data_IF_566024996910
#
_entry.id   IF_566024996910
#
_cell.length_a   1.000
_cell.length_b   1.000
_cell.length_c   1.000
_cell.angle_alpha   90.00
_cell.angle_beta   90.00
_cell.angle_gamma   90.00
#
_symmetry.space_group_name_H-M   'P 1'
#
loop_
_entity.id
_entity.type
_entity.pdbx_description
1 polymer ?
#
# COMPACT_ATOMS: atom_id res chain seq x y z
N UNK A 1 59.99 45.07 -41.61
CA UNK A 1 58.61 44.19 -40.72
C UNK A 1 57.60 43.62 -41.40
N UNK A 2 57.68 42.83 -42.61
CA UNK A 2 56.79 42.25 -43.29
C UNK A 2 56.78 40.56 -43.42
N UNK A 3 58.36 40.04 -43.03
CA UNK A 3 58.48 38.84 -43.09
C UNK A 3 57.78 37.66 -42.52
N UNK A 4 57.64 38.79 -41.30
CA UNK A 4 57.40 37.87 -39.82
C UNK A 4 55.73 37.28 -39.86
N UNK A 5 55.23 38.05 -40.96
CA UNK A 5 53.75 38.24 -41.00
C UNK A 5 53.29 36.98 -41.92
N UNK A 6 53.82 36.42 -43.13
CA UNK A 6 53.92 35.68 -43.79
C UNK A 6 54.01 34.43 -43.15
N UNK A 7 55.50 34.32 -42.28
CA UNK A 7 55.44 33.04 -41.87
C UNK A 7 54.71 32.37 -40.84
N UNK A 8 53.88 33.28 -40.10
CA UNK A 8 53.10 33.15 -39.00
C UNK A 8 51.86 32.59 -39.97
N UNK A 9 51.32 33.00 -41.06
CA UNK A 9 50.30 32.98 -41.88
C UNK A 9 50.51 30.62 -42.45
N UNK A 10 51.52 31.07 -43.20
CA UNK A 10 52.27 29.64 -43.67
C UNK A 10 52.50 28.61 -42.33
N UNK A 11 53.03 28.61 -41.11
CA UNK A 11 52.86 27.54 -39.65
C UNK A 11 51.33 27.55 -39.59
N UNK A 12 50.23 28.78 -39.82
CA UNK A 12 48.95 28.29 -39.10
C UNK A 12 48.36 27.43 -40.18
N UNK A 13 48.93 27.72 -41.47
CA UNK A 13 48.20 27.12 -42.84
C UNK A 13 48.90 25.53 -42.89
N UNK A 14 49.73 24.84 -42.11
CA UNK A 14 50.73 23.97 -42.15
C UNK A 14 50.11 22.95 -41.22
N UNK A 15 49.62 24.12 -40.03
CA UNK A 15 48.90 23.11 -38.84
C UNK A 15 47.47 22.76 -39.18
N UNK A 16 46.72 23.42 -39.47
CA UNK A 16 45.46 23.43 -40.10
C UNK A 16 45.29 22.51 -41.12
N UNK A 17 46.69 21.98 -42.12
CA UNK A 17 46.55 20.34 -42.79
C UNK A 17 46.75 19.28 -42.37
N UNK A 18 47.86 19.61 -41.51
CA UNK A 18 48.29 18.20 -40.75
C UNK A 18 46.96 17.77 -39.82
N UNK A 19 45.66 18.75 -38.97
CA UNK A 19 44.53 18.38 -38.13
C UNK A 19 43.68 17.96 -39.47
N UNK A 20 43.47 18.64 -40.43
CA UNK A 20 42.70 18.35 -41.48
C UNK A 20 42.93 17.05 -42.10
N UNK A 21 44.02 16.46 -42.76
CA UNK A 21 44.41 15.34 -43.07
C UNK A 21 44.12 13.85 -42.00
N UNK A 22 43.92 14.32 -40.64
CA UNK A 22 44.06 13.15 -39.27
C UNK A 22 42.21 12.70 -39.39
N UNK A 23 41.63 13.62 -40.01
CA UNK A 23 40.21 13.19 -40.15
C UNK A 23 39.53 12.10 -41.18
N UNK A 24 40.69 11.76 -42.02
CA UNK A 24 40.21 11.21 -43.31
C UNK A 24 41.36 9.82 -43.43
N UNK A 25 41.75 9.28 -42.02
CA UNK A 25 42.15 8.17 -41.96
C UNK A 25 41.18 7.07 -41.42
N UNK A 26 40.25 6.54 -42.45
CA UNK A 26 39.62 5.20 -41.95
C UNK A 26 40.36 4.29 -41.25
N UNK A 27 40.01 4.62 -39.88
CA UNK A 27 40.50 3.18 -38.81
C UNK A 27 39.69 2.33 -38.93
N UNK A 28 39.91 1.04 -39.77
CA UNK A 28 38.94 0.14 -39.97
C UNK A 28 39.60 -0.58 -38.85
N UNK A 29 38.91 -0.02 -37.71
CA UNK A 29 38.68 -0.77 -36.34
C UNK A 29 37.82 -2.16 -36.65
N UNK A 30 38.56 -3.23 -36.83
CA UNK A 30 38.03 -4.64 -36.95
C UNK A 30 37.63 -4.84 -35.33
N UNK A 31 35.90 -4.72 -35.20
CA UNK A 31 35.44 -4.85 -34.24
C UNK A 31 35.69 -6.44 -33.16
N UNK A 32 36.58 -7.19 -32.29
CA UNK A 32 36.73 -7.96 -32.31
C UNK A 32 36.12 -8.38 -30.76
N UNK A 33 34.55 -7.16 -30.53
CA UNK A 33 34.15 -7.49 -29.87
C UNK A 33 32.40 -8.02 -30.01
N UNK A 34 32.27 -9.07 -30.74
CA UNK A 34 31.36 -9.97 -31.22
C UNK A 34 30.88 -10.91 -30.45
N UNK A 35 31.52 -11.57 -29.41
CA UNK A 35 31.62 -13.08 -29.04
C UNK A 35 30.12 -13.12 -28.28
N UNK A 36 29.45 -12.46 -28.01
CA UNK A 36 28.14 -12.10 -27.41
C UNK A 36 26.56 -11.90 -28.07
N UNK A 37 26.78 -10.86 -29.01
CA UNK A 37 25.70 -11.02 -29.55
C UNK A 37 25.65 -11.84 -31.34
N UNK A 38 24.83 -12.07 -31.75
CA UNK A 38 25.04 -12.79 -32.98
C UNK A 38 24.96 -11.87 -34.00
N UNK A 39 25.31 -12.26 -34.95
CA UNK A 39 25.22 -11.02 -36.19
C UNK A 39 24.16 -10.15 -36.27
N UNK A 40 24.36 -9.13 -36.19
CA UNK A 40 23.84 -8.09 -36.18
C UNK A 40 23.72 -7.61 -37.48
N UNK A 41 22.34 -7.88 -38.08
CA UNK A 41 21.63 -7.40 -39.32
C UNK A 41 21.55 -6.08 -39.57
N UNK A 42 23.06 -5.39 -40.11
CA UNK A 42 23.26 -4.02 -40.32
C UNK A 42 22.26 -3.09 -40.87
N UNK A 43 20.91 -4.12 -41.85
CA UNK A 43 19.99 -3.03 -41.87
C UNK A 43 19.24 -2.25 -41.27
N UNK A 44 19.29 -2.48 -39.93
CA UNK A 44 18.92 -1.26 -38.70
C UNK A 44 19.42 -0.96 -38.20
N UNK A 45 20.91 0.20 -38.91
CA UNK A 45 21.93 1.00 -38.86
C UNK A 45 21.86 1.96 -40.00
N UNK A 46 20.74 2.08 -41.10
CA UNK A 46 21.02 2.73 -42.18
C UNK A 46 19.54 3.47 -41.76
N UNK A 47 19.45 4.76 -41.66
CA UNK A 47 18.44 6.10 -42.18
C UNK A 47 17.23 6.18 -40.58
N UNK A 48 17.41 6.47 -40.56
CA UNK A 48 16.34 8.11 -39.67
C UNK A 48 14.93 7.26 -39.62
N UNK A 49 14.52 6.38 -39.11
CA UNK A 49 13.15 5.91 -38.75
C UNK A 49 13.29 5.15 -37.19
N UNK A 50 14.53 4.53 -36.07
CA UNK A 50 14.03 4.12 -35.03
C UNK A 50 13.79 2.60 -35.60
N UNK A 51 13.83 1.80 -34.55
CA UNK A 51 13.24 0.59 -34.60
C UNK A 51 12.99 0.09 -33.09
N UNK A 52 12.32 -1.30 -33.27
CA UNK A 52 12.07 -1.96 -31.83
C UNK A 52 12.87 -3.50 -32.36
N UNK A 53 14.12 -3.73 -30.68
CA UNK A 53 14.53 -5.12 -30.59
C UNK A 53 13.41 -5.79 -29.22
N UNK A 54 12.49 -6.64 -29.49
CA UNK A 54 11.91 -7.17 -28.59
C UNK A 54 11.38 -6.33 -28.03
N UNK A 55 11.19 -5.82 -26.65
CA UNK A 55 10.40 -4.79 -25.61
C UNK A 55 11.34 -3.54 -25.57
N UNK A 56 12.30 -3.43 -26.39
CA UNK A 56 13.58 -2.04 -26.61
C UNK A 56 13.41 -1.52 -27.72
N UNK A 57 12.70 -0.01 -27.59
CA UNK A 57 12.32 0.92 -28.74
C UNK A 57 14.03 1.49 -28.81
N UNK A 58 14.82 1.84 -29.72
CA UNK A 58 15.40 2.73 -30.39
C UNK A 58 15.30 3.69 -30.79
N UNK A 59 15.13 4.98 -30.14
CA UNK A 59 15.08 6.07 -30.93
C UNK A 59 15.81 6.46 -31.85
N UNK A 60 15.51 7.78 -32.63
CA UNK A 60 16.00 8.37 -33.64
C UNK A 60 17.23 8.81 -33.19
N UNK A 61 17.44 9.31 -31.64
CA UNK A 61 18.82 9.76 -31.26
C UNK A 61 18.98 8.27 -30.17
N UNK A 62 20.39 7.78 -29.97
CA UNK A 62 20.38 6.57 -29.54
C UNK A 62 20.23 6.32 -27.96
N UNK A 63 18.76 7.46 -27.33
CA UNK A 63 18.77 6.96 -26.63
C UNK A 63 17.53 5.14 -26.45
N UNK A 64 18.07 4.82 -25.43
CA UNK A 64 17.31 3.22 -25.07
C UNK A 64 16.09 3.97 -24.23
N UNK A 65 14.54 3.93 -24.88
CA UNK A 65 14.08 4.39 -23.99
C UNK A 65 12.84 2.53 -23.58
N UNK A 66 13.02 2.67 -22.01
CA UNK A 66 12.48 1.22 -21.62
C UNK A 66 10.86 1.95 -21.85
N UNK A 67 9.80 1.30 -22.45
CA UNK A 67 7.99 1.82 -22.46
C UNK A 67 8.02 1.53 -21.10
N UNK A 68 6.99 2.71 -20.63
CA UNK A 68 6.95 2.42 -18.70
C UNK A 68 5.26 1.14 -19.10
N UNK A 69 5.94 0.06 -18.35
CA UNK A 69 4.38 -0.71 -18.21
C UNK A 69 3.39 0.33 -17.58
N UNK A 70 2.24 0.60 -18.51
CA UNK A 70 1.16 0.49 -18.04
C UNK A 70 0.21 -0.35 -17.72
N UNK A 71 0.21 -0.69 -15.75
CA UNK A 71 -0.56 -1.95 -15.89
C UNK A 71 -1.94 -2.18 -16.10
N UNK A 72 -2.14 -3.01 -17.20
CA UNK A 72 -3.44 -3.09 -17.50
C UNK A 72 -4.81 -3.85 -17.01
N UNK A 73 -4.55 -3.84 -15.80
CA UNK A 73 -5.50 -4.69 -14.98
C UNK A 73 -6.32 -3.02 -14.67
N UNK A 74 -7.77 -3.36 -14.34
CA UNK A 74 -8.35 -2.18 -13.82
C UNK A 74 -8.48 -1.27 -12.47
N UNK A 75 -8.19 -0.38 -12.55
CA UNK A 75 -8.24 0.63 -11.67
C UNK A 75 -8.72 0.13 -9.92
N UNK A 76 -8.29 -0.18 -9.11
CA UNK A 76 -8.71 -0.32 -8.10
C UNK A 76 -9.70 0.37 -7.58
N UNK A 77 -11.04 0.10 -7.58
CA UNK A 77 -12.32 0.99 -7.04
C UNK A 77 -12.16 1.56 -5.61
N UNK A 78 -12.15 3.06 -5.62
CA UNK A 78 -12.01 3.47 -4.45
C UNK A 78 -13.20 3.22 -3.36
N UNK A 79 -14.44 3.04 -3.99
CA UNK A 79 -15.93 2.91 -3.57
C UNK A 79 -16.27 1.89 -2.40
N UNK A 80 -17.11 2.15 -1.34
CA UNK A 80 -17.30 1.06 -0.54
C UNK A 80 -18.20 -0.15 -1.19
N UNK A 81 -18.19 -1.37 -0.49
CA UNK A 81 -18.41 -2.65 -1.62
C UNK A 81 -19.88 -2.83 -0.29
N UNK A 82 -21.17 -2.49 -1.15
CA UNK A 82 -22.24 -3.02 -0.70
C UNK A 82 -22.29 -4.78 -0.79
N UNK A 83 -22.36 -5.85 0.11
CA UNK A 83 -22.01 -7.05 -0.07
C UNK A 83 -23.42 -7.70 0.60
N UNK A 84 -24.30 -8.33 -0.01
CA UNK A 84 -25.11 -9.64 0.43
C UNK A 84 -24.87 -11.04 0.71
N UNK A 85 -24.77 -11.02 2.38
CA UNK A 85 -24.09 -12.01 2.81
C UNK A 85 -24.64 -13.60 2.05
N UNK A 86 -23.84 -14.41 2.05
CA UNK A 86 -24.93 -15.80 1.51
C UNK A 86 -25.25 -16.92 2.71
N UNK A 87 -25.39 -17.56 2.13
CA UNK A 87 -25.99 -18.88 3.17
C UNK A 87 -24.68 -19.63 3.06
N UNK A 88 -24.37 -20.12 4.91
CA UNK A 88 -22.75 -20.49 5.02
C UNK A 88 -21.65 -20.14 5.21
N UNK A 89 -21.72 -18.45 4.68
CA UNK A 89 -20.37 -17.26 4.81
C UNK A 89 -20.59 -17.45 6.13
N UNK A 90 -18.98 -16.93 6.38
CA UNK A 90 -18.48 -16.14 7.89
C UNK A 90 -17.70 -15.11 7.61
N UNK A 91 -17.85 -14.04 8.62
CA UNK A 91 -16.71 -12.60 8.52
C UNK A 91 -15.71 -13.28 8.71
N UNK A 92 -14.88 -14.00 9.05
CA UNK A 92 -14.04 -14.68 8.30
C UNK A 92 -13.42 -14.89 6.56
N UNK A 93 -14.27 -15.94 6.18
CA UNK A 93 -14.18 -16.23 4.90
C UNK A 93 -14.64 -15.06 4.56
N UNK A 94 -15.79 -14.02 4.53
CA UNK A 94 -15.40 -12.80 3.55
C UNK A 94 -14.86 -11.77 3.59
N UNK A 95 -13.88 -11.80 4.71
CA UNK A 95 -12.65 -11.11 5.02
C UNK A 95 -11.63 -11.71 4.06
N UNK A 96 -10.98 -12.61 3.70
CA UNK A 96 -9.92 -13.46 2.77
C UNK A 96 -10.69 -13.08 1.56
N UNK A 97 -11.67 -13.49 1.23
CA UNK A 97 -11.97 -13.02 -0.17
C UNK A 97 -12.13 -12.08 -0.53
N UNK A 98 -11.98 -10.46 0.62
CA UNK A 98 -11.74 -9.02 -0.32
C UNK A 98 -10.13 -8.94 0.62
N UNK A 99 -9.32 -9.59 0.81
CA UNK A 99 -7.98 -9.19 1.21
C UNK A 99 -8.47 -8.48 2.32
N UNK A 100 -8.91 -8.61 3.20
CA UNK A 100 -9.35 -7.48 4.50
C UNK A 100 -9.68 -8.27 6.03
N UNK A 101 -9.52 -7.58 6.84
CA UNK A 101 -9.52 -8.46 8.59
C UNK A 101 -10.97 -8.07 8.96
N UNK A 102 -11.10 -9.32 9.55
CA UNK A 102 -12.79 -9.47 10.59
C UNK A 102 -13.06 -8.13 10.73
N UNK A 103 -11.75 -7.44 11.80
CA UNK A 103 -11.47 -6.25 12.39
C UNK A 103 -12.08 -5.09 11.54
N UNK A 104 -11.68 -5.51 10.08
CA UNK A 104 -11.90 -4.30 9.68
C UNK A 104 -13.43 -3.68 9.02
N UNK A 105 -13.71 -4.68 8.42
CA UNK A 105 -15.38 -5.02 8.35
C UNK A 105 -16.32 -5.08 9.54
N UNK A 106 -15.77 -5.17 10.80
CA UNK A 106 -16.93 -4.94 11.72
C UNK A 106 -17.03 -3.13 12.34
N UNK A 107 -15.43 -2.55 11.98
CA UNK A 107 -15.52 -1.32 12.21
C UNK A 107 -16.20 -0.66 11.18
N UNK A 108 -16.09 -1.14 9.66
CA UNK A 108 -17.27 -0.22 8.83
C UNK A 108 -18.98 -0.61 8.92
N UNK A 109 -19.00 -1.85 9.91
CA UNK A 109 -20.63 -2.02 10.27
C UNK A 109 -20.61 -1.78 11.59
N UNK A 110 -21.72 -0.59 11.80
CA UNK A 110 -22.00 -0.23 13.20
C UNK A 110 -22.62 -1.53 14.01
N UNK A 111 -23.20 -2.05 13.19
CA UNK A 111 -24.67 -3.43 14.22
C UNK A 111 -23.39 -4.70 14.36
N UNK A 112 -22.05 -4.77 13.63
CA UNK A 112 -21.51 -5.78 13.92
C UNK A 112 -19.98 -5.20 15.10
N UNK A 113 -20.26 -4.49 15.36
CA UNK A 113 -19.38 -3.55 16.28
C UNK A 113 -19.16 -4.58 18.35
N UNK A 114 -20.47 -4.77 18.25
CA UNK A 114 -21.17 -5.08 19.65
C UNK A 114 -20.91 -7.12 19.38
N UNK A 115 -21.29 -7.59 17.89
CA UNK A 115 -21.71 -9.24 17.80
C UNK A 115 -21.34 -8.86 16.46
N UNK A 116 -19.81 -10.12 16.69
CA UNK A 116 -19.28 -10.74 14.98
C UNK A 116 -20.67 -11.64 13.87
N UNK A 117 -21.72 -11.62 14.83
CA UNK A 117 -22.91 -12.80 14.17
C UNK A 117 -23.16 -11.70 12.87
N UNK A 118 -23.30 -12.77 11.89
CA UNK A 118 -23.94 -12.82 10.35
C UNK A 118 -25.25 -13.37 10.11
N UNK A 119 -26.08 -13.13 9.28
CA UNK A 119 -27.11 -13.86 9.16
C UNK A 119 -27.04 -13.56 7.45
N UNK A 120 -27.46 -14.82 6.83
CA UNK A 120 -27.74 -14.82 5.26
C UNK A 120 -28.98 -13.99 4.70
N UNK A 121 -28.42 -13.21 3.71
CA UNK A 121 -29.57 -11.92 3.01
C UNK A 121 -29.35 -10.48 3.93
N UNK A 122 -28.18 -10.79 4.80
CA UNK A 122 -27.67 -9.33 5.80
C UNK A 122 -27.14 -8.69 4.75
N UNK A 123 -27.30 -7.42 4.43
CA UNK A 123 -26.41 -6.26 3.99
C UNK A 123 -25.41 -5.77 4.55
N UNK A 124 -24.09 -5.92 4.05
CA UNK A 124 -22.78 -5.50 5.11
C UNK A 124 -21.85 -4.31 4.13
N UNK A 125 -21.51 -3.34 4.55
CA UNK A 125 -20.52 -2.48 3.93
C UNK A 125 -19.39 -3.09 3.90
N UNK A 126 -18.09 -3.63 2.83
CA UNK A 126 -17.01 -4.07 2.85
C UNK A 126 -15.82 -2.60 2.19
N UNK A 127 -14.65 -2.63 3.22
CA UNK A 127 -13.91 -1.54 2.49
C UNK A 127 -13.22 -2.25 1.51
N UNK A 128 -13.16 -1.55 0.55
CA UNK A 128 -12.44 -1.67 -0.88
C UNK A 128 -10.95 -1.69 -0.48
N UNK A 129 -9.93 -1.41 0.45
CA UNK A 129 -8.58 -1.23 0.66
C UNK A 129 -8.43 -1.81 2.06
N UNK A 130 -7.95 -1.92 3.01
CA UNK A 130 -7.17 -2.40 3.98
C UNK A 130 -7.76 -0.88 4.78
N UNK A 131 -8.44 -0.53 5.41
CA UNK A 131 -8.96 0.14 6.46
C UNK A 131 -10.47 -0.38 6.77
N UNK A 132 -11.12 1.53 7.33
CA UNK A 132 -12.36 1.60 7.71
C UNK A 132 -13.38 2.43 6.99
N UNK A 133 -14.73 1.71 6.68
CA UNK A 133 -15.90 2.75 6.11
C UNK A 133 -16.87 3.80 7.14
N UNK A 134 -16.46 4.54 7.02
CA UNK A 134 -17.99 5.08 7.85
C UNK A 134 -18.22 6.28 6.85
N UNK A 135 -19.81 6.73 7.65
CA UNK A 135 -20.75 7.09 7.23
C UNK A 135 -20.83 8.47 7.95
N UNK A 136 -20.65 9.76 7.28
CA UNK A 136 -20.21 10.90 8.03
C UNK A 136 -21.38 11.64 9.13
N UNK A 137 -21.20 11.43 10.31
CA UNK A 137 -22.42 12.37 10.90
C UNK A 137 -22.38 13.84 11.08
N UNK A 138 -23.75 14.43 11.17
CA UNK A 138 -23.38 16.27 11.08
C UNK A 138 -22.88 16.93 11.97
N UNK A 139 -21.95 16.10 13.29
CA UNK A 139 -21.25 16.29 14.24
C UNK A 139 -19.58 16.31 13.43
N UNK A 140 -18.99 15.56 12.58
CA UNK A 140 -18.01 14.62 12.22
C UNK A 140 -16.81 15.84 11.79
N UNK A 141 -15.86 15.70 12.08
CA UNK A 141 -14.73 16.75 11.17
C UNK A 141 -13.90 15.97 10.61
N UNK A 142 -13.25 16.53 9.54
CA UNK A 142 -11.93 15.74 8.69
C UNK A 142 -10.70 15.20 9.99
N UNK A 143 -10.50 16.32 10.68
CA UNK A 143 -9.74 16.12 12.02
C UNK A 143 -10.02 14.72 12.83
N UNK A 144 -11.52 15.21 13.56
CA UNK A 144 -12.04 14.27 14.66
C UNK A 144 -11.75 12.84 14.17
N UNK A 145 -12.40 13.19 12.57
CA UNK A 145 -12.31 11.33 12.10
C UNK A 145 -10.95 10.63 11.74
N UNK A 146 -9.61 11.76 11.42
CA UNK A 146 -8.46 11.18 11.21
C UNK A 146 -7.73 10.75 12.84
N UNK A 147 -7.96 11.89 13.92
CA UNK A 147 -7.73 11.14 15.44
C UNK A 147 -8.18 10.09 15.76
N UNK A 148 -9.54 9.56 15.46
CA UNK A 148 -10.45 8.74 16.16
C UNK A 148 -10.05 7.17 15.16
N UNK A 149 -9.73 7.42 14.32
CA UNK A 149 -9.23 5.94 13.71
C UNK A 149 -7.57 6.56 12.92
N UNK A 150 -6.41 7.18 13.79
CA UNK A 150 -5.22 7.24 13.75
C UNK A 150 -4.96 7.18 12.25
N UNK A 151 -5.48 8.00 11.50
CA UNK A 151 -4.58 8.40 10.06
C UNK A 151 -4.65 9.25 10.27
N UNK A 152 -3.79 10.04 8.88
CA UNK A 152 -3.31 11.07 8.30
C UNK A 152 -4.67 12.04 7.48
N UNK A 153 -5.36 13.21 8.15
CA UNK A 153 -6.40 13.37 7.65
C UNK A 153 -6.05 13.85 5.88
N UNK A 154 -4.89 14.68 5.40
CA UNK A 154 -4.66 14.28 4.46
C UNK A 154 -4.74 12.93 3.28
N UNK A 155 -4.60 11.82 3.90
CA UNK A 155 -4.68 10.30 3.32
C UNK A 155 -6.46 10.11 3.13
N UNK A 156 -6.77 10.66 3.73
CA UNK A 156 -8.46 11.03 3.72
C UNK A 156 -9.28 11.75 2.69
N UNK A 157 -8.57 12.24 2.96
CA UNK A 157 -8.77 13.52 1.49
C UNK A 157 -8.43 12.80 0.31
N UNK A 158 -7.61 12.46 -0.24
CA UNK A 158 -6.57 11.90 -1.57
C UNK A 158 -7.33 10.75 -1.94
N UNK A 159 -7.96 9.88 -1.02
CA UNK A 159 -8.47 8.72 -0.92
C UNK A 159 -9.74 9.18 -1.65
N UNK A 160 -10.43 10.04 -1.14
CA UNK A 160 -11.85 10.09 -1.16
C UNK A 160 -12.09 11.18 -2.13
N UNK A 161 -11.36 11.78 -2.99
CA UNK A 161 -11.06 12.93 -3.63
C UNK A 161 -11.76 14.00 -3.34
N UNK A 162 -11.61 14.24 -2.07
CA UNK A 162 -12.64 15.18 -1.26
C UNK A 162 -11.82 16.89 -1.91
N UNK A 163 -12.54 17.88 -2.51
CA UNK A 163 -11.99 18.95 -2.87
C UNK A 163 -12.38 19.94 -1.81
N UNK A 164 -12.49 19.63 -0.46
CA UNK A 164 -12.46 20.53 0.59
C UNK A 164 -12.81 19.87 2.26
N UNK A 165 -12.02 20.30 2.73
CA UNK A 165 -12.02 20.05 4.42
C UNK A 165 -13.68 19.33 4.82
N UNK A 166 -14.61 20.25 4.10
CA UNK A 166 -15.84 20.24 4.62
C UNK A 166 -16.24 18.83 4.69
N UNK A 167 -16.99 18.08 5.06
CA UNK A 167 -17.97 16.92 5.24
C UNK A 167 -18.92 17.23 5.13
N UNK A 168 -19.90 16.45 4.36
CA UNK A 168 -21.08 16.78 4.19
C UNK A 168 -21.89 15.53 5.10
N UNK A 169 -22.80 15.75 5.88
CA UNK A 169 -23.72 14.46 6.67
C UNK A 169 -23.81 13.70 5.84
N UNK A 170 -24.06 12.59 5.77
CA UNK A 170 -24.42 11.02 5.34
C UNK A 170 -23.76 10.88 4.36
N UNK A 171 -22.61 11.36 3.85
CA UNK A 171 -21.88 10.97 3.00
C UNK A 171 -20.92 9.90 3.34
N UNK A 172 -20.54 8.95 2.12
CA UNK A 172 -19.60 7.68 3.04
C UNK A 172 -18.23 7.70 2.43
N UNK A 173 -17.61 7.57 3.64
CA UNK A 173 -16.11 7.82 3.47
C UNK A 173 -15.17 6.56 3.42
N UNK A 174 -14.11 6.42 2.93
CA UNK A 174 -13.06 5.40 2.95
C UNK A 174 -11.92 6.01 3.83
N UNK A 175 -11.77 5.25 5.09
CA UNK A 175 -10.76 5.49 5.75
C UNK A 175 -9.54 4.90 5.48
N UNK A 176 -8.20 5.19 4.87
CA UNK A 176 -7.37 3.87 4.63
C UNK A 176 -6.41 3.85 5.64
N UNK A 177 -6.08 2.73 5.46
CA UNK A 177 -5.10 2.41 6.47
C UNK A 177 -5.90 2.85 8.44
N UNK A 178 -7.00 3.04 8.57
CA UNK A 178 -7.57 3.09 9.80
C UNK A 178 -7.76 2.17 10.43
N UNK A 179 -7.39 2.31 11.94
CA UNK A 179 -7.39 1.55 13.01
C UNK A 179 -8.55 1.81 13.78
N UNK A 180 -9.57 0.92 14.10
CA UNK A 180 -11.06 1.65 14.87
C UNK A 180 -10.62 1.44 16.17
N UNK A 181 -11.65 1.40 17.12
CA UNK A 181 -11.92 1.59 18.82
C UNK A 181 -11.53 0.09 18.87
N UNK A 182 -11.20 -0.54 20.04
CA UNK A 182 -10.88 -1.83 20.62
C UNK A 182 -12.43 -2.21 21.45
N UNK A 183 -12.81 -3.44 20.08
CA UNK A 183 -14.29 -3.56 20.37
C UNK A 183 -14.41 -4.47 22.01
N UNK A 184 -15.49 -4.16 22.24
CA UNK A 184 -16.19 -4.34 23.67
C UNK A 184 -15.52 -6.21 24.23
N UNK A 185 -15.32 -6.21 25.53
CA UNK A 185 -14.73 -7.19 25.99
C UNK A 185 -16.09 -8.26 26.04
N UNK A 186 -15.94 -9.60 25.91
CA UNK A 186 -16.97 -10.78 25.70
C UNK A 186 -17.97 -10.67 27.02
N UNK A 187 -19.14 -11.05 27.03
CA UNK A 187 -19.49 -11.14 28.46
C UNK A 187 -18.96 -12.17 29.30
N UNK A 188 -18.20 -11.72 31.11
CA UNK A 188 -18.08 -12.65 31.41
C UNK A 188 -18.75 -13.57 32.26
N UNK A 189 -18.70 -14.93 31.80
CA UNK A 189 -19.58 -15.62 31.75
C UNK A 189 -19.04 -16.54 33.42
N UNK A 190 -19.97 -16.16 34.46
CA UNK A 190 -20.10 -15.93 35.62
C UNK A 190 -20.29 -17.97 35.87
N UNK A 191 -18.91 -18.37 35.92
CA UNK A 191 -18.78 -19.82 36.16
C UNK A 191 -19.51 -19.66 37.51
N UNK A 192 -20.63 -20.40 38.08
CA UNK A 192 -21.38 -20.11 39.38
C UNK A 192 -20.29 -21.28 39.87
N UNK A 193 -19.59 -21.43 41.32
CA UNK A 193 -19.25 -22.29 41.57
C UNK A 193 -20.19 -23.47 42.13
N UNK A 194 -19.52 -24.38 40.85
CA UNK A 194 -19.68 -26.21 41.34
C UNK A 194 -19.41 -26.57 42.37
N UNK A 195 -18.79 -25.84 43.69
CA UNK A 195 -18.13 -26.49 45.00
C UNK A 195 -19.13 -26.51 46.09
N UNK A 196 -19.39 -27.58 46.33
CA UNK A 196 -20.31 -27.60 47.77
C UNK A 196 -18.89 -28.16 48.54
N UNK A 197 -18.99 -26.85 49.51
CA UNK A 197 -17.59 -27.62 50.16
C UNK A 197 -16.49 -26.76 50.76
N UNK A 198 -16.10 -25.88 51.80
CA UNK A 198 -14.56 -25.67 52.38
C UNK A 198 -14.69 -23.91 52.03
N UNK A 199 -15.16 -23.73 53.40
CA UNK A 199 -14.80 -21.75 53.38
C UNK A 199 -13.37 -21.80 53.79
N UNK A 200 -12.67 -20.35 52.88
CA UNK A 200 -11.84 -19.99 52.93
C UNK A 200 -11.91 -18.26 53.26
N UNK A 201 -11.61 -17.75 53.97
CA UNK A 201 -11.18 -16.88 54.63
C UNK A 201 -10.89 -15.66 53.74
N UNK A 202 -11.40 -14.60 52.70
CA UNK A 202 -11.12 -13.69 51.82
C UNK A 202 -11.31 -12.80 52.79
N UNK A 203 -9.76 -12.02 52.90
CA UNK A 203 -10.30 -10.78 53.25
C UNK A 203 -9.99 -9.58 52.19
N UNK A 204 -11.27 -9.24 51.81
CA UNK A 204 -11.11 -7.89 50.88
C UNK A 204 -10.74 -6.98 51.06
N UNK A 205 -9.68 -7.01 50.68
CA UNK A 205 -8.73 -5.60 50.57
C UNK A 205 -9.41 -4.83 49.32
N UNK A 206 -10.20 -3.55 49.10
CA UNK A 206 -10.86 -2.64 48.76
C UNK A 206 -10.43 -2.69 46.89
N UNK A 207 -11.81 -1.80 46.75
CA UNK A 207 -11.37 -1.77 45.31
C UNK A 207 -11.01 -1.02 44.31
N UNK A 208 -10.19 -2.02 43.13
CA UNK A 208 -9.72 -1.34 42.24
C UNK A 208 -8.66 -2.40 41.55
N UNK A 209 -8.18 -3.69 42.70
CA UNK A 209 -7.43 -4.57 41.82
C UNK A 209 -8.16 -5.58 42.92
N UNK A 210 -8.90 -6.94 42.63
CA UNK A 210 -9.36 -8.00 43.09
C UNK A 210 -7.94 -8.75 43.78
N UNK A 211 -8.85 -9.30 45.01
CA UNK A 211 -7.42 -10.53 45.89
C UNK A 211 -6.83 -11.40 45.26
N UNK A 212 -5.58 -10.95 44.77
CA UNK A 212 -4.89 -12.34 44.38
C UNK A 212 -3.62 -12.05 45.49
N UNK A 213 -3.61 -12.60 46.89
CA UNK A 213 -2.14 -13.37 46.94
C UNK A 213 -2.39 -14.95 46.59
N UNK A 214 -0.94 -14.70 45.58
CA UNK A 214 -1.07 -15.61 45.12
C UNK A 214 -0.39 -15.40 42.93
N UNK A 215 0.55 -16.37 43.02
CA UNK A 215 1.51 -15.60 41.79
C UNK A 215 1.07 -16.10 40.22
N UNK A 216 -0.51 -16.63 40.46
CA UNK A 216 -0.82 -17.35 39.61
C UNK A 216 -2.71 -16.89 38.97
N UNK A 217 -2.33 -16.10 37.51
CA UNK A 217 -3.66 -15.62 37.08
C UNK A 217 -4.56 -17.08 36.97
N UNK A 218 -5.67 -16.75 37.29
CA UNK A 218 -6.68 -18.23 37.10
C UNK A 218 -6.31 -18.34 35.17
N UNK A 219 -6.71 -19.95 35.07
CA UNK A 219 -6.19 -20.87 33.81
C UNK A 219 -7.82 -19.80 32.83
N UNK A 220 -7.53 -19.88 31.67
CA UNK A 220 -8.29 -18.57 31.08
C UNK A 220 -8.30 -17.21 31.30
N UNK A 221 -7.22 -16.69 31.27
CA UNK A 221 -6.78 -15.18 31.64
C UNK A 221 -5.83 -14.77 30.77
N UNK A 222 -5.10 -15.63 30.83
CA UNK A 222 -3.54 -15.30 30.38
C UNK A 222 -4.08 -15.88 28.34
N UNK A 223 -4.91 -16.61 28.22
CA UNK A 223 -5.42 -16.73 27.21
C UNK A 223 -6.08 -15.50 26.53
N UNK A 224 -6.68 -14.41 26.83
CA UNK A 224 -7.61 -13.37 26.63
C UNK A 224 -6.74 -12.42 26.34
N UNK A 225 -5.51 -12.14 27.02
CA UNK A 225 -4.51 -10.88 26.95
C UNK A 225 -3.99 -11.40 25.88
N UNK A 226 -3.51 -12.83 25.41
CA UNK A 226 -2.60 -13.20 24.34
C UNK A 226 -3.73 -13.74 22.96
N UNK A 227 -4.96 -13.84 23.11
CA UNK A 227 -5.75 -13.75 21.71
C UNK A 227 -6.07 -12.43 21.19
N UNK A 228 -6.35 -11.64 21.94
CA UNK A 228 -6.20 -9.98 21.71
C UNK A 228 -4.54 -9.68 21.00
N UNK A 229 -3.75 -9.94 20.84
CA UNK A 229 -2.33 -9.82 20.68
C UNK A 229 -1.87 -10.71 19.28
N UNK A 230 -2.82 -11.30 18.85
CA UNK A 230 -2.44 -12.29 17.50
C UNK A 230 -3.39 -12.13 16.66
N UNK A 231 -2.68 -10.94 15.72
CA UNK A 231 -1.79 -11.02 14.19
C UNK A 231 -1.54 -9.98 13.21
N UNK A 232 -0.70 -9.50 14.03
CA UNK A 232 0.20 -8.25 12.71
C UNK A 232 1.00 -8.98 12.19
N UNK A 233 0.79 -9.60 10.91
CA UNK A 233 1.65 -10.21 9.59
C UNK A 233 1.06 -9.19 8.24
#
# INVERSE_FOLDING_TARGET
MRFNRYLTHAVFLAVAVAISGYATIDRHITNTLSHGLGTLNAQAVVLDGGGYVGDIAFGRYSTIIKPVAIPTSAPASHTPLHYTVQSGETLSSIATKFHVTVSQIRWSNAGLFQSAAILPGMQIVIPPTAGVVVTVKGSDTLQGLANAYKVDPAAILDYNRLRSSTLVAGTTLVIPDGVGPAFPPPPVVWQAPTGSGGAMPTVVKSCCLGPYAGTGFPVGWCTYYVATWRNVT
#
